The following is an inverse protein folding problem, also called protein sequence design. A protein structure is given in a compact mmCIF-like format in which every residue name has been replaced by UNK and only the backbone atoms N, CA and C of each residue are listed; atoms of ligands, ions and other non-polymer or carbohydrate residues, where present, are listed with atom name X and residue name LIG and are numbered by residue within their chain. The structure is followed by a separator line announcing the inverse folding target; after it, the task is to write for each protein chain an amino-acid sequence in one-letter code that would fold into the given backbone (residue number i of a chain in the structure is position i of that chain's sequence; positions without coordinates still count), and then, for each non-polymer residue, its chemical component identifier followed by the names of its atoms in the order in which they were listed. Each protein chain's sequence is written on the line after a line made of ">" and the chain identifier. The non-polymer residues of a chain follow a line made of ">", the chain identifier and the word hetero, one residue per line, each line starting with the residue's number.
data_IF_098067210504
#
_entry.id   IF_098067210504
#
_cell.length_a   1.000
_cell.length_b   1.000
_cell.length_c   1.000
_cell.angle_alpha   90.00
_cell.angle_beta   90.00
_cell.angle_gamma   90.00
#
_symmetry.space_group_name_H-M   'P 1'
#
loop_
_entity.id
_entity.type
_entity.pdbx_description
1 polymer ?
#
# COMPACT_ATOMS: atom_id res chain seq x y z
N UNK A 1 -6.13 4.00 29.26
CA UNK A 1 -6.75 4.30 28.29
C UNK A 1 -5.72 2.85 27.19
N UNK A 2 -7.29 2.56 27.04
CA UNK A 2 -7.23 0.97 25.83
C UNK A 2 -6.71 1.03 24.31
N UNK A 3 -5.85 0.74 24.10
CA UNK A 3 -5.41 1.09 22.36
C UNK A 3 -6.45 0.38 21.89
N UNK A 4 -7.28 0.23 20.55
CA UNK A 4 -7.63 -0.51 20.10
C UNK A 4 -7.59 -0.91 18.88
N UNK A 5 -7.53 -2.10 18.05
CA UNK A 5 -6.88 -2.24 16.83
C UNK A 5 -8.08 -1.37 15.67
N UNK A 6 -9.05 -1.17 15.55
CA UNK A 6 -9.65 -0.36 14.82
C UNK A 6 -9.57 1.26 14.96
N UNK A 7 -8.72 1.76 15.82
CA UNK A 7 -7.92 2.99 15.69
C UNK A 7 -6.81 3.10 14.72
N UNK A 8 -6.42 1.62 14.42
CA UNK A 8 -5.27 1.53 13.01
C UNK A 8 -5.59 1.58 11.76
N UNK A 9 -4.97 2.39 11.11
CA UNK A 9 -4.95 2.04 9.40
C UNK A 9 -4.10 1.12 9.21
N UNK A 10 -4.29 -0.08 8.80
CA UNK A 10 -3.32 -1.37 7.94
C UNK A 10 -2.04 0.16 7.12
N UNK A 11 -0.61 -0.15 7.47
CA UNK A 11 -0.04 0.18 6.64
C UNK A 11 0.24 0.07 5.07
N UNK A 12 0.04 -1.10 4.49
CA UNK A 12 -0.07 -1.59 3.57
C UNK A 12 -1.09 -0.41 2.66
N UNK A 13 -1.99 -0.53 2.79
CA UNK A 13 -3.39 -0.08 2.05
C UNK A 13 -3.31 0.90 2.71
N UNK A 14 -2.61 1.94 3.61
CA UNK A 14 -2.42 3.74 3.70
C UNK A 14 -1.90 3.35 2.64
N UNK A 15 -0.43 2.81 2.56
CA UNK A 15 0.35 3.29 1.24
C UNK A 15 -0.54 3.06 -0.26
N UNK A 16 -1.27 2.31 -0.79
CA UNK A 16 -2.10 1.71 -1.53
C UNK A 16 -2.66 3.40 -1.67
N UNK A 17 -3.68 3.73 -0.88
CA UNK A 17 -4.49 5.09 -0.97
C UNK A 17 -3.28 6.00 -1.27
N UNK A 18 -2.06 6.26 -0.90
CA UNK A 18 -1.29 7.19 -0.72
C UNK A 18 -0.95 6.96 -2.16
N UNK A 19 -0.53 5.99 -3.10
CA UNK A 19 -0.30 6.53 -4.22
C UNK A 19 -1.29 6.28 -5.00
N UNK A 20 -2.68 5.70 -5.12
CA UNK A 20 -3.65 6.24 -5.65
C UNK A 20 -4.19 7.57 -6.07
N UNK A 21 -3.72 8.49 -4.81
CA UNK A 21 -3.53 9.97 -5.13
C UNK A 21 -2.66 10.59 -6.03
N UNK A 22 -1.16 9.76 -6.31
CA UNK A 22 -0.10 10.33 -7.20
C UNK A 22 -0.88 9.83 -8.32
N UNK A 23 -1.58 8.64 -8.86
CA UNK A 23 -2.19 8.92 -9.98
C UNK A 23 -3.58 10.07 -10.56
N UNK A 24 -4.17 10.09 -8.90
CA UNK A 24 -5.43 11.15 -9.26
C UNK A 24 -5.21 12.32 -9.44
N UNK A 25 -3.22 12.71 -9.69
CA UNK A 25 -2.98 14.18 -10.47
C UNK A 25 -3.44 14.45 -12.09
N UNK A 26 -3.37 12.93 -12.83
CA UNK A 26 -3.92 13.30 -13.50
C UNK A 26 -4.75 13.67 -14.22
N UNK A 27 -6.04 13.69 -13.39
CA UNK A 27 -7.15 14.05 -13.43
C UNK A 27 -7.22 15.65 -13.14
N UNK A 28 -5.88 16.46 -12.88
CA UNK A 28 -6.22 17.85 -12.64
C UNK A 28 -5.91 18.57 -13.99
N UNK A 29 -6.16 19.88 -14.17
CA UNK A 29 -5.52 20.59 -15.52
C UNK A 29 -4.41 20.95 -15.30
N UNK A 30 -3.33 20.11 -15.32
CA UNK A 30 -1.54 19.83 -15.79
C UNK A 30 -1.34 19.52 -17.43
N UNK A 31 -0.72 20.28 -17.88
CA UNK A 31 0.16 20.22 -18.68
C UNK A 31 0.24 18.09 -19.48
N UNK A 32 0.20 17.69 -20.66
CA UNK A 32 0.21 16.21 -20.99
C UNK A 32 1.76 15.59 -20.56
N UNK A 33 2.62 16.48 -20.59
CA UNK A 33 3.81 15.68 -20.34
C UNK A 33 3.87 15.81 -18.34
N UNK A 34 2.89 16.15 -17.80
CA UNK A 34 3.37 16.58 -16.65
C UNK A 34 2.67 15.13 -16.00
N UNK A 35 1.23 15.05 -16.24
CA UNK A 35 0.57 14.02 -16.49
C UNK A 35 0.96 12.53 -16.84
N UNK A 36 2.02 12.48 -17.59
CA UNK A 36 2.71 11.38 -17.84
C UNK A 36 4.14 11.22 -16.80
N UNK A 37 4.74 12.13 -16.12
CA UNK A 37 5.58 12.03 -15.19
C UNK A 37 4.44 11.41 -13.50
N UNK A 38 3.39 11.91 -13.73
CA UNK A 38 2.79 11.11 -12.53
C UNK A 38 2.15 9.75 -12.64
N UNK A 39 2.17 9.75 -13.78
CA UNK A 39 1.65 7.83 -14.56
C UNK A 39 3.06 7.60 -14.25
N UNK A 40 4.06 7.96 -14.61
CA UNK A 40 5.79 6.96 -14.41
C UNK A 40 6.24 6.69 -12.79
N UNK A 41 5.63 7.92 -12.00
CA UNK A 41 6.01 7.85 -10.70
C UNK A 41 4.85 6.83 -9.83
N UNK A 42 3.71 6.67 -10.38
CA UNK A 42 2.86 5.41 -9.82
C UNK A 42 3.23 4.57 -10.23
N UNK A 43 3.66 4.14 -11.34
CA UNK A 43 4.14 2.58 -11.96
C UNK A 43 5.24 2.35 -11.30
N UNK A 44 6.31 3.04 -11.28
CA UNK A 44 7.73 3.08 -10.24
C UNK A 44 7.18 2.78 -8.82
N UNK A 45 6.33 3.57 -8.33
CA UNK A 45 5.71 3.41 -6.55
C UNK A 45 5.42 1.74 -6.85
N UNK A 46 4.57 1.39 -7.38
CA UNK A 46 4.11 0.11 -7.52
C UNK A 46 4.84 -0.88 -7.43
N UNK A 47 5.75 -1.20 -8.64
CA UNK A 47 6.76 -1.98 -8.64
C UNK A 47 7.53 -2.13 -6.99
N UNK A 48 7.81 -1.08 -6.65
CA UNK A 48 8.69 -1.08 -5.42
C UNK A 48 7.63 -1.94 -4.20
N UNK A 49 6.63 -1.01 -4.60
CA UNK A 49 5.56 -2.26 -3.15
C UNK A 49 5.57 -3.33 -3.34
N UNK A 50 5.20 -4.04 -4.67
CA UNK A 50 5.41 -5.22 -4.94
C UNK A 50 6.77 -5.67 -4.64
N UNK A 51 7.86 -5.54 -4.86
CA UNK A 51 8.69 -6.03 -4.50
C UNK A 51 9.35 -6.26 -3.25
N UNK A 52 8.85 -4.90 -2.25
CA UNK A 52 9.56 -5.18 -1.02
C UNK A 52 8.57 -5.41 -0.23
N UNK A 53 6.93 -4.87 -0.27
CA UNK A 53 5.98 -5.40 0.84
C UNK A 53 5.05 -6.29 0.13
N UNK A 54 4.49 -6.84 -1.13
CA UNK A 54 4.28 -7.93 -1.17
C UNK A 54 5.17 -9.13 -0.54
N UNK A 55 6.42 -9.00 -1.22
CA UNK A 55 7.22 -10.18 -0.96
C UNK A 55 7.46 -10.06 0.66
N UNK A 56 7.28 -9.28 1.31
CA UNK A 56 7.87 -8.99 2.62
C UNK A 56 6.39 -10.14 3.42
N UNK A 57 5.39 -9.51 3.13
CA UNK A 57 4.12 -10.47 3.68
C UNK A 57 4.06 -11.82 3.13
N UNK A 58 4.55 -12.44 1.93
CA UNK A 58 4.78 -13.46 1.56
C UNK A 58 5.21 -14.34 1.79
N UNK A 59 6.50 -13.86 2.96
CA UNK A 59 7.35 -14.28 3.53
C UNK A 59 7.14 -14.55 5.11
N UNK A 60 6.46 -13.61 6.04
CA UNK A 60 5.59 -13.69 6.74
C UNK A 60 4.41 -14.83 6.90
N UNK A 61 3.84 -14.72 5.82
CA UNK A 61 2.80 -15.96 5.74
C UNK A 61 3.36 -17.41 5.56
N UNK A 62 4.47 -17.49 4.70
CA UNK A 62 4.61 -18.53 4.92
C UNK A 62 5.81 -19.14 6.24
N UNK A 63 6.32 -18.26 6.66
CA UNK A 63 6.78 -18.56 7.97
C UNK A 63 5.71 -18.88 9.04
N UNK A 64 4.24 -18.38 9.42
CA UNK A 64 2.98 -18.86 9.98
C UNK A 64 2.64 -17.88 10.88
N UNK A 65 3.23 -16.43 10.17
CA UNK A 65 2.93 -15.39 11.42
C UNK A 65 1.76 -15.02 11.06
N UNK A 66 0.68 -15.10 12.16
CA UNK A 66 -0.63 -14.86 12.54
C UNK A 66 -1.02 -12.60 12.48
N UNK A 67 -0.01 -12.31 13.41
CA UNK A 67 -0.47 -11.03 13.32
C UNK A 67 0.63 -10.19 12.58
N UNK A 68 0.42 -9.01 11.83
CA UNK A 68 1.92 -8.66 10.96
C UNK A 68 1.59 -6.97 11.21
N UNK A 69 0.60 -6.59 11.64
CA UNK A 69 -0.21 -4.87 11.97
C UNK A 69 -0.51 -4.49 12.77
N UNK A 70 -0.73 -3.53 13.47
CA UNK A 70 -1.55 -2.65 14.58
C UNK A 70 -2.53 -2.94 14.29
N UNK A 71 -3.67 -3.04 13.50
CA UNK A 71 -4.88 -3.18 13.01
C UNK A 71 -5.12 -4.98 13.26
N UNK A 72 -4.13 -5.32 13.71
CA UNK A 72 -4.49 -7.04 14.14
C UNK A 72 -4.52 -8.07 12.61
N UNK A 73 -4.54 -7.19 11.39
CA UNK A 73 -4.72 -7.74 10.31
C UNK A 73 -3.69 -8.77 10.05
N UNK A 74 -4.10 -10.25 9.38
CA UNK A 74 -3.15 -11.14 9.14
C UNK A 74 -2.38 -11.00 8.22
N UNK A 75 -1.11 -11.85 7.60
CA UNK A 75 -0.33 -11.67 6.10
C UNK A 75 -1.53 -12.19 5.16
N UNK A 76 -2.16 -13.11 5.46
CA UNK A 76 -3.21 -13.54 4.31
C UNK A 76 -4.09 -12.44 4.27
N UNK A 77 -4.77 -11.75 5.42
CA UNK A 77 -5.71 -10.86 5.42
C UNK A 77 -5.35 -9.36 4.29
N UNK A 78 -4.03 -9.06 4.73
CA UNK A 78 -3.33 -7.88 3.83
C UNK A 78 -2.98 -7.91 2.58
N UNK A 79 -3.17 -9.62 2.28
CA UNK A 79 -2.57 -10.20 0.53
C UNK A 79 -3.75 -10.01 -0.28
N UNK A 80 -4.96 -10.36 0.72
CA UNK A 80 -6.46 -10.43 -0.14
C UNK A 80 -7.31 -9.09 -0.24
N UNK A 81 -6.73 -8.40 0.12
CA UNK A 81 -7.48 -6.84 1.02
C UNK A 81 -7.38 -5.91 -0.35
#
# INVERSE_FOLDING_TARGET
>A
MQISPDMFINRELSWLRFNSRVLDQCSKNLPLLEKLKFIAIYCTNLDEFYMIRVAGLKQLFSAGVNTSSSDEMTPLQQLKA
#
